data_IF_518236791145
#
_entry.id   IF_518236791145
#
_cell.length_a   1.000
_cell.length_b   1.000
_cell.length_c   1.000
_cell.angle_alpha   90.00
_cell.angle_beta   90.00
_cell.angle_gamma   90.00
#
_symmetry.space_group_name_H-M   'P 1'
#
loop_
_entity.id
_entity.type
_entity.pdbx_description
1 polymer ?
#
# COMPACT_ATOMS: atom_id res chain seq x y z
N UNK A 1 16.64 3.54 18.47
CA UNK A 1 15.61 4.17 18.09
C UNK A 1 15.56 3.96 16.74
N UNK A 2 14.92 2.55 16.29
CA UNK A 2 14.66 1.28 14.91
C UNK A 2 13.50 0.95 15.30
N UNK A 3 12.55 0.27 16.56
CA UNK A 3 11.86 -0.67 16.85
C UNK A 3 10.59 -0.28 16.25
N UNK A 4 10.29 0.63 15.79
CA UNK A 4 8.52 0.89 15.19
C UNK A 4 9.62 0.84 13.56
N UNK A 5 10.18 0.88 12.60
CA UNK A 5 10.45 0.64 11.57
C UNK A 5 10.60 -0.97 11.30
N UNK A 6 11.55 -1.51 12.36
CA UNK A 6 11.78 -3.02 12.09
C UNK A 6 10.20 -3.40 12.15
N UNK A 7 9.33 -3.19 12.90
CA UNK A 7 8.49 -4.03 13.68
C UNK A 7 7.35 -3.37 12.28
N UNK A 8 7.49 -2.04 11.56
CA UNK A 8 6.58 -1.99 10.40
C UNK A 8 7.13 -2.94 9.21
N UNK A 9 8.13 -2.69 9.09
CA UNK A 9 8.64 -3.87 7.85
C UNK A 9 8.45 -5.62 8.23
N UNK A 10 8.31 -5.97 9.34
CA UNK A 10 7.97 -7.14 9.81
C UNK A 10 6.43 -7.19 9.30
N UNK A 11 5.76 -6.48 9.48
CA UNK A 11 4.70 -6.29 9.77
C UNK A 11 3.79 -6.66 8.32
N UNK A 12 4.84 -5.61 6.74
CA UNK A 12 4.62 -5.49 5.63
C UNK A 12 5.41 -6.73 4.94
N UNK A 13 6.13 -7.38 5.44
CA UNK A 13 6.40 -8.58 5.08
C UNK A 13 5.88 -9.61 5.33
N UNK A 14 5.06 -9.88 6.01
CA UNK A 14 3.65 -11.22 5.73
C UNK A 14 2.73 -10.69 5.52
N UNK A 15 1.80 -9.37 5.22
CA UNK A 15 0.96 -8.82 4.57
C UNK A 15 0.07 -9.16 3.59
N UNK A 16 0.25 -10.45 2.96
CA UNK A 16 -0.04 -10.88 1.97
C UNK A 16 -0.64 -12.60 2.79
N UNK A 17 -0.49 -12.92 3.97
CA UNK A 17 -1.06 -13.71 5.19
C UNK A 17 -2.96 -12.91 5.43
N UNK A 18 -1.97 -11.23 5.99
CA UNK A 18 -3.79 -10.32 6.29
C UNK A 18 -4.55 -10.52 5.03
N UNK A 19 -4.24 -10.47 4.18
CA UNK A 19 -5.01 -10.08 2.97
C UNK A 19 -5.61 -11.25 2.56
N UNK A 20 -5.38 -12.65 2.97
CA UNK A 20 -6.21 -13.62 3.08
C UNK A 20 -7.81 -14.12 4.06
N UNK A 21 -7.32 -13.26 5.10
CA UNK A 21 -8.41 -12.67 6.13
C UNK A 21 -9.96 -12.49 5.86
N UNK A 22 -10.79 -12.27 6.82
CA UNK A 22 -11.98 -11.77 6.57
C UNK A 22 -12.01 -10.41 6.21
N UNK A 23 -12.80 -9.76 5.66
CA UNK A 23 -13.27 -8.62 4.74
C UNK A 23 -12.73 -7.05 5.81
N UNK A 24 -13.82 -7.66 6.70
CA UNK A 24 -13.91 -6.48 7.78
C UNK A 24 -12.29 -6.21 8.40
N UNK A 25 -11.89 -7.41 8.77
CA UNK A 25 -10.48 -7.86 9.85
C UNK A 25 -9.42 -6.90 8.90
N UNK A 26 -9.31 -7.56 8.10
CA UNK A 26 -8.40 -7.34 6.95
C UNK A 26 -7.91 -5.74 6.39
N UNK A 27 -9.14 -4.80 6.21
CA UNK A 27 -9.67 -3.50 5.79
C UNK A 27 -9.00 -2.66 6.96
N UNK A 28 -9.20 -2.91 8.33
CA UNK A 28 -8.96 -2.32 9.22
C UNK A 28 -7.39 -2.05 9.75
N UNK A 29 -6.54 -3.56 9.55
CA UNK A 29 -5.30 -4.02 9.92
C UNK A 29 -4.42 -2.91 8.72
N UNK A 30 -5.27 -3.55 7.73
CA UNK A 30 -4.33 -2.47 6.19
C UNK A 30 -4.81 -1.17 6.25
N UNK A 31 -5.54 -0.21 6.49
CA UNK A 31 -5.51 0.87 6.71
C UNK A 31 -4.67 1.76 7.93
N UNK A 32 -4.73 1.05 8.62
CA UNK A 32 -3.98 0.75 10.06
C UNK A 32 -2.19 1.00 9.76
N UNK A 33 -1.83 -0.13 8.94
CA UNK A 33 -0.48 -0.13 8.48
C UNK A 33 -0.26 1.00 7.51
N UNK A 34 -0.98 1.30 6.60
CA UNK A 34 -1.33 2.67 5.71
C UNK A 34 -1.13 3.80 6.31
N UNK A 35 -1.56 4.10 7.92
CA UNK A 35 -1.54 5.49 7.96
C UNK A 35 -0.36 5.81 9.23
N UNK A 36 0.47 4.10 9.70
CA UNK A 36 1.47 4.36 10.45
C UNK A 36 2.91 4.80 9.03
N UNK A 37 2.79 4.09 8.04
CA UNK A 37 3.67 4.70 6.87
C UNK A 37 3.40 5.89 7.05
N UNK A 38 2.57 6.69 6.99
CA UNK A 38 1.95 7.80 6.49
C UNK A 38 3.07 9.33 7.50
N UNK A 39 3.04 8.47 8.72
CA UNK A 39 3.31 9.44 10.12
C UNK A 39 5.09 8.93 10.36
N UNK A 40 5.54 7.99 9.39
CA UNK A 40 6.90 8.04 9.31
C UNK A 40 7.86 8.75 8.87
N UNK A 41 9.22 9.51 9.46
CA UNK A 41 10.26 10.25 8.60
C UNK A 41 10.58 9.88 7.23
N UNK A 42 10.61 10.72 6.39
CA UNK A 42 10.63 10.18 4.88
C UNK A 42 12.03 9.37 4.57
N UNK A 43 12.94 9.45 4.97
CA UNK A 43 14.04 8.79 4.80
C UNK A 43 13.93 7.65 5.58
N UNK A 44 12.64 6.97 6.39
CA UNK A 44 12.49 5.79 6.70
C UNK A 44 11.65 5.17 5.77
N UNK A 45 10.33 5.91 4.72
CA UNK A 45 9.30 5.71 4.61
C UNK A 45 9.30 5.14 3.28
N UNK A 46 10.24 5.62 2.43
CA UNK A 46 10.54 5.45 1.41
C UNK A 46 10.73 3.34 0.77
N UNK A 47 11.60 2.81 1.14
CA UNK A 47 11.61 1.61 1.27
C UNK A 47 10.64 0.38 1.94
N UNK A 48 10.02 1.05 2.36
CA UNK A 48 8.80 0.04 3.37
C UNK A 48 7.47 0.51 2.43
N UNK A 49 7.45 1.91 1.82
CA UNK A 49 6.42 1.92 0.70
C UNK A 49 6.52 1.16 -0.36
N UNK A 50 7.82 0.97 -0.83
CA UNK A 50 8.14 0.31 -1.94
C UNK A 50 7.59 -1.29 -2.09
N UNK A 51 8.03 -1.87 -0.59
CA UNK A 51 7.92 -2.93 -0.48
C UNK A 51 6.38 -3.02 -0.01
N UNK A 52 5.81 -2.71 -0.03
CA UNK A 52 4.05 -2.49 0.16
C UNK A 52 3.61 -3.00 -1.23
N UNK A 53 3.73 -1.57 -2.01
CA UNK A 53 3.73 -1.39 -3.27
C UNK A 53 4.00 -2.86 -4.21
N UNK A 54 5.36 -3.33 -4.14
CA UNK A 54 5.77 -4.96 -4.57
C UNK A 54 4.76 -5.77 -4.20
N UNK A 55 4.23 -5.90 -2.57
CA UNK A 55 3.28 -7.10 -2.43
C UNK A 55 2.15 -7.27 -2.69
N UNK A 56 1.40 -5.64 -3.14
CA UNK A 56 0.44 -5.70 -2.76
C UNK A 56 0.04 -6.02 -4.94
N UNK A 57 1.02 -5.69 -5.63
CA UNK A 57 1.36 -5.36 -7.42
C UNK A 57 0.96 -7.06 -7.45
N UNK A 58 1.90 -8.03 -6.85
CA UNK A 58 2.11 -9.18 -7.02
C UNK A 58 1.31 -10.20 -6.45
N UNK A 59 0.41 -9.87 -5.58
CA UNK A 59 -0.74 -10.79 -4.56
C UNK A 59 -2.02 -10.81 -5.50
N UNK A 60 -2.22 -12.39 -5.84
CA UNK A 60 -3.48 -12.33 -6.78
C UNK A 60 -3.95 -13.77 -6.53
N UNK A 61 -4.09 -14.38 -5.13
CA UNK A 61 -4.88 -15.22 -4.61
C UNK A 61 -6.23 -14.65 -4.06
N UNK A 62 -7.14 -15.27 -4.31
CA UNK A 62 -8.44 -14.77 -3.63
C UNK A 62 -8.83 -13.22 -3.92
N UNK A 63 -8.62 -12.69 -5.58
CA UNK A 63 -8.06 -10.91 -5.46
C UNK A 63 -9.18 -10.99 -5.14
N UNK A 64 -8.52 -9.43 -3.65
CA UNK A 64 -9.08 -7.79 -3.50
C UNK A 64 -9.06 -6.63 -4.05
N UNK A 65 -9.12 -6.57 -5.82
CA UNK A 65 -8.72 -5.58 -6.71
C UNK A 65 -9.12 -4.12 -5.80
N UNK A 66 -10.52 -4.24 -5.08
CA UNK A 66 -11.12 -2.49 -4.00
C UNK A 66 -10.06 -2.49 -3.10
N UNK A 67 -9.65 -3.38 -2.33
CA UNK A 67 -9.11 -3.40 -0.86
C UNK A 67 -7.81 -2.42 -1.37
N UNK A 68 -7.16 -3.29 -1.95
CA UNK A 68 -5.50 -2.79 -2.88
C UNK A 68 -5.40 -1.29 -3.79
N UNK A 69 -6.34 -1.05 -4.59
CA UNK A 69 -6.57 0.07 -4.98
C UNK A 69 -6.93 0.95 -3.86
N UNK A 70 -7.74 1.12 -2.98
CA UNK A 70 -8.13 2.09 -1.75
C UNK A 70 -6.99 2.01 -0.98
N UNK A 71 -6.10 0.83 -0.65
CA UNK A 71 -4.51 1.54 -0.15
C UNK A 71 -3.85 1.98 -0.56
N UNK A 72 -3.70 1.77 -1.70
CA UNK A 72 -3.09 2.59 -3.13
C UNK A 72 -3.27 3.47 -2.86
N UNK A 73 -4.48 4.21 -3.01
CA UNK A 73 -4.90 5.27 -3.01
C UNK A 73 -4.77 6.17 -2.10
N UNK A 74 -5.02 5.42 -0.79
CA UNK A 74 -4.58 6.36 0.33
C UNK A 74 -3.42 6.94 0.78
N UNK A 75 -2.28 5.95 0.79
CA UNK A 75 -1.33 6.15 0.43
C UNK A 75 -0.70 7.39 -0.43
N UNK A 76 -1.32 7.36 -1.85
CA UNK A 76 -0.80 8.54 -3.04
C UNK A 76 -1.38 10.02 -2.65
N UNK A 77 -2.66 10.09 -1.92
CA UNK A 77 -3.69 10.71 -1.42
C UNK A 77 -2.96 11.25 0.07
N UNK A 78 -2.19 10.71 0.64
CA UNK A 78 -1.83 10.98 1.90
C UNK A 78 -0.36 11.89 2.12
N UNK A 79 0.26 11.35 1.02
CA UNK A 79 1.68 11.80 0.51
C UNK A 79 1.75 13.41 0.22
N UNK A 80 3.26 13.80 0.46
CA UNK A 80 3.14 15.05 0.09
C UNK A 80 3.47 14.85 -1.69
N UNK A 81 3.32 15.98 -1.90
CA UNK A 81 3.16 15.64 -3.46
C UNK A 81 4.61 16.22 -4.19
N UNK A 82 5.40 16.53 -3.40
CA UNK A 82 7.02 16.42 -3.79
C UNK A 82 8.28 15.26 -3.20
N UNK A 83 7.06 13.89 -2.49
CA UNK A 83 8.02 12.88 -2.28
C UNK A 83 8.12 11.98 -3.78
N UNK A 84 9.31 11.50 -3.63
CA UNK A 84 10.06 10.98 -5.20
C UNK A 84 8.86 9.51 -4.82
N UNK A 85 8.83 8.95 -3.66
CA UNK A 85 8.20 7.70 -3.63
C UNK A 85 6.49 7.71 -4.00
N UNK A 86 5.98 8.95 -3.95
CA UNK A 86 4.81 8.90 -4.69
C UNK A 86 4.31 8.60 -6.04
N UNK A 87 5.57 8.98 -6.38
CA UNK A 87 5.77 8.15 -8.03
C UNK A 87 5.74 6.50 -7.94
N UNK A 88 6.45 6.34 -7.07
CA UNK A 88 6.17 4.56 -6.95
C UNK A 88 4.82 4.17 -6.31
N UNK A 89 3.98 4.75 -5.90
CA UNK A 89 2.51 4.27 -5.48
C UNK A 89 1.89 4.53 -6.64
N UNK A 90 1.84 5.49 -7.25
CA UNK A 90 1.09 6.21 -8.56
C UNK A 90 1.31 4.92 -9.64
N UNK A 91 2.73 4.55 -10.21
CA UNK A 91 2.99 3.04 -10.88
C UNK A 91 2.15 1.74 -10.28
N UNK A 92 2.25 1.95 -9.08
CA UNK A 92 1.47 0.71 -8.29
C UNK A 92 0.09 0.82 -8.64
N UNK A 93 -0.61 1.47 -8.13
CA UNK A 93 -1.94 1.94 -8.76
C UNK A 93 -2.39 1.32 -10.00
N UNK A 94 -1.66 2.07 -11.47
CA UNK A 94 -1.82 2.19 -12.37
C UNK A 94 -1.50 0.31 -12.45
N UNK A 95 -0.62 -0.62 -12.31
CA UNK A 95 -0.47 -1.96 -12.37
C UNK A 95 -1.26 -2.69 -12.06
N UNK A 96 -1.94 -2.28 -10.73
CA UNK A 96 -3.42 -3.17 -10.04
C UNK A 96 -4.58 -2.66 -10.92
N UNK A 97 -4.76 -1.70 -11.03
CA UNK A 97 -5.71 -0.91 -12.01
C UNK A 97 -6.07 -1.07 -13.37
N UNK A 98 -4.80 -1.99 -13.75
CA UNK A 98 -4.65 -2.51 -15.06
C UNK A 98 -4.75 -4.15 -14.80
N UNK A 99 -4.26 -4.49 -14.03
CA UNK A 99 -4.65 -6.33 -14.20
C UNK A 99 -6.41 -6.74 -13.53
N UNK A 100 -7.25 -5.59 -12.83
CA UNK A 100 -8.31 -5.99 -12.49
C UNK A 100 -9.29 -5.36 -13.56
N UNK A 101 -9.48 -4.38 -14.92
CA UNK A 101 -9.99 -3.46 -15.47
C UNK A 101 -10.59 -2.47 -14.84
N UNK A 102 -9.76 -1.72 -13.68
CA UNK A 102 -10.12 -0.79 -12.70
C UNK A 102 -9.19 0.96 -13.46
N UNK A 103 -9.11 0.63 -14.34
CA UNK A 103 -8.24 1.50 -14.81
C UNK A 103 -9.04 3.10 -14.71
N UNK A 104 -10.33 2.92 -15.06
CA UNK A 104 -11.24 4.01 -15.16
C UNK A 104 -11.30 4.60 -13.82
N UNK A 105 -10.85 4.16 -12.59
CA UNK A 105 -10.94 4.90 -11.33
C UNK A 105 -9.70 4.94 -10.52
N UNK A 106 -8.48 5.75 -12.14
CA UNK A 106 -7.09 6.48 -11.39
C UNK A 106 -7.42 7.36 -11.65
N UNK A 107 -7.09 8.42 -10.58
CA UNK A 107 -6.80 9.50 -10.66
C UNK A 107 -5.62 10.45 -11.65
N UNK A 108 -6.57 11.31 -12.62
CA UNK A 108 -6.06 11.60 -13.72
C UNK A 108 -5.58 13.24 -13.46
N UNK A 109 -6.07 13.86 -12.41
CA UNK A 109 -5.63 15.26 -12.16
C UNK A 109 -5.07 15.08 -10.82
#
# INVERSE_FOLDING_TARGET
EGGLHVDLAQIIEVCDVCLKEDDKDVESVMNSVVSLLLILEPEKQEALIENLCEKLVKFREGERPSLRLQLLSNLFHGMDKNTPVRYTVYCSLLKVASSCGAIQYIPTE
#
